data_IF_946496019684
#
_entry.id   IF_946496019684
#
_cell.length_a   1.000
_cell.length_b   1.000
_cell.length_c   1.000
_cell.angle_alpha   90.00
_cell.angle_beta   90.00
_cell.angle_gamma   90.00
#
_symmetry.space_group_name_H-M   'P 1'
#
loop_
_entity.id
_entity.type
_entity.pdbx_description
1 polymer ?
#
# COMPACT_ATOMS: atom_id res chain seq x y z
N UNK A 1 20.06 21.74 -14.34
CA UNK A 1 18.87 22.64 -14.84
C UNK A 1 17.91 21.73 -15.91
N UNK A 2 17.94 20.49 -16.89
CA UNK A 2 17.01 19.86 -17.31
C UNK A 2 16.50 18.80 -16.39
N UNK A 3 17.32 18.37 -15.10
CA UNK A 3 16.55 17.51 -14.49
C UNK A 3 15.29 18.35 -13.67
N UNK A 4 15.67 19.35 -13.30
CA UNK A 4 14.65 20.33 -12.50
C UNK A 4 12.97 20.71 -13.18
N UNK A 5 13.48 20.86 -14.43
CA UNK A 5 12.68 21.40 -15.97
C UNK A 5 11.56 19.64 -15.65
N UNK A 6 12.42 18.62 -15.71
CA UNK A 6 12.21 17.74 -16.41
C UNK A 6 10.99 17.14 -14.72
N UNK A 7 11.24 17.35 -13.40
CA UNK A 7 10.91 17.37 -12.43
C UNK A 7 9.17 18.10 -12.39
N UNK A 8 9.50 19.29 -12.84
CA UNK A 8 8.16 20.46 -13.12
C UNK A 8 7.50 20.00 -13.64
N UNK A 9 8.09 19.51 -15.28
CA UNK A 9 6.74 19.35 -16.36
C UNK A 9 6.33 17.89 -15.69
N UNK A 10 6.70 16.92 -15.79
CA UNK A 10 6.97 15.31 -16.09
C UNK A 10 5.85 15.16 -14.40
N UNK A 11 6.64 15.35 -13.59
CA UNK A 11 6.26 15.28 -12.10
C UNK A 11 5.39 15.93 -11.52
N UNK A 12 5.13 17.31 -11.52
CA UNK A 12 4.49 17.96 -11.05
C UNK A 12 2.58 18.43 -11.86
N UNK A 13 3.35 18.67 -13.25
CA UNK A 13 1.56 18.57 -13.96
C UNK A 13 1.13 17.29 -14.33
N UNK A 14 2.50 16.57 -14.19
CA UNK A 14 1.99 14.67 -14.65
C UNK A 14 1.00 14.70 -13.07
N UNK A 15 1.26 14.41 -11.63
CA UNK A 15 0.62 14.53 -10.91
C UNK A 15 -0.49 15.09 -10.74
N UNK A 16 -0.74 17.06 -11.49
CA UNK A 16 -1.93 17.19 -11.22
C UNK A 16 -2.57 17.01 -12.76
N UNK A 17 -2.59 16.51 -13.44
CA UNK A 17 -3.28 15.84 -14.41
C UNK A 17 -4.14 14.38 -13.95
N UNK A 18 -2.79 13.47 -12.92
CA UNK A 18 -3.62 12.39 -12.75
C UNK A 18 -4.73 12.77 -11.51
N UNK A 19 -4.74 13.68 -10.56
CA UNK A 19 -5.67 14.85 -9.78
C UNK A 19 -6.99 14.79 -10.80
N UNK A 20 -7.21 14.85 -12.01
CA UNK A 20 -8.24 15.55 -12.73
C UNK A 20 -8.61 14.19 -12.77
N UNK A 21 -8.06 12.81 -12.99
CA UNK A 21 -8.34 11.63 -13.91
C UNK A 21 -8.87 11.89 -15.46
N UNK A 22 -7.71 12.90 -15.89
CA UNK A 22 -8.13 13.15 -17.52
C UNK A 22 -8.51 12.12 -18.44
N UNK A 23 -7.64 10.37 -18.47
CA UNK A 23 -7.72 9.67 -18.93
C UNK A 23 -9.76 8.88 -19.09
N UNK A 24 -10.17 8.92 -17.57
CA UNK A 24 -11.18 8.24 -17.83
C UNK A 24 -12.50 9.07 -17.67
N UNK A 25 -12.07 10.53 -17.32
CA UNK A 25 -13.10 11.79 -17.28
C UNK A 25 -13.41 11.53 -18.74
N UNK A 26 -12.15 11.89 -20.08
CA UNK A 26 -12.73 12.17 -21.52
C UNK A 26 -13.44 10.67 -21.62
N UNK A 27 -12.67 9.51 -21.51
CA UNK A 27 -13.38 8.31 -21.67
C UNK A 27 -14.96 8.44 -21.18
N UNK A 28 -15.04 8.61 -20.42
CA UNK A 28 -16.23 8.50 -20.01
C UNK A 28 -17.53 9.59 -20.54
N UNK A 29 -17.06 10.59 -20.86
CA UNK A 29 -17.98 11.49 -21.71
C UNK A 29 -18.43 11.03 -23.03
N UNK A 30 -16.77 10.23 -23.84
CA UNK A 30 -17.11 9.28 -25.07
C UNK A 30 -18.11 8.49 -25.32
N UNK A 31 -17.89 7.52 -24.07
CA UNK A 31 -18.84 6.67 -23.83
C UNK A 31 -20.55 7.42 -23.28
N UNK A 32 -20.20 8.39 -22.52
CA UNK A 32 -22.17 8.64 -22.39
C UNK A 32 -22.75 8.97 -23.63
N UNK A 33 -22.05 9.78 -24.13
CA UNK A 33 -22.24 10.14 -25.81
C UNK A 33 -22.90 9.18 -26.83
N UNK A 34 -21.73 8.56 -26.89
CA UNK A 34 -22.40 7.16 -28.03
C UNK A 34 -22.42 6.20 -27.85
N UNK A 35 -21.90 5.83 -26.59
CA UNK A 35 -22.66 4.20 -25.74
C UNK A 35 -23.66 3.68 -24.84
N UNK A 36 -24.46 4.94 -23.82
CA UNK A 36 -24.89 4.64 -22.96
C UNK A 36 -26.10 4.74 -23.86
N UNK A 37 -27.22 3.60 -23.14
CA UNK A 37 -28.37 3.19 -23.76
C UNK A 37 -29.05 2.84 -22.22
N UNK A 38 -28.58 2.29 -21.80
CA UNK A 38 -29.10 1.40 -20.49
C UNK A 38 -28.25 2.00 -19.24
N UNK A 39 -29.03 1.68 -18.07
CA UNK A 39 -28.60 2.15 -16.57
C UNK A 39 -27.29 1.46 -16.67
N UNK A 40 -27.51 0.21 -16.84
CA UNK A 40 -25.85 -0.61 -16.60
C UNK A 40 -24.73 -0.37 -17.32
N UNK A 41 -25.08 0.40 -18.64
CA UNK A 41 -23.92 0.55 -18.71
C UNK A 41 -23.27 1.56 -18.84
N UNK A 42 -24.62 2.71 -17.96
CA UNK A 42 -23.65 3.60 -17.01
C UNK A 42 -23.01 3.19 -15.87
N UNK A 43 -23.24 2.37 -15.25
CA UNK A 43 -22.57 1.66 -14.68
C UNK A 43 -20.88 0.97 -14.97
N UNK A 44 -21.02 0.93 -15.94
CA UNK A 44 -19.73 0.60 -16.77
C UNK A 44 -19.02 1.20 -16.84
N UNK A 45 -19.64 2.35 -17.34
CA UNK A 45 -18.88 3.66 -17.93
C UNK A 45 -18.67 4.69 -16.19
N UNK A 46 -18.59 3.92 -15.57
CA UNK A 46 -18.47 4.86 -14.00
C UNK A 46 -17.02 3.65 -13.59
N UNK A 47 -16.79 2.65 -13.86
CA UNK A 47 -15.64 1.76 -13.42
C UNK A 47 -14.60 2.88 -13.64
N UNK A 48 -13.90 2.89 -12.47
CA UNK A 48 -12.78 3.89 -12.54
C UNK A 48 -11.30 3.30 -12.89
N UNK A 49 -11.49 2.21 -12.80
CA UNK A 49 -10.58 0.97 -13.28
C UNK A 49 -9.19 1.13 -11.87
N UNK A 50 -8.23 0.37 -12.00
CA UNK A 50 -7.27 -0.08 -11.06
C UNK A 50 -6.28 0.97 -11.20
N UNK A 51 -5.44 1.05 -10.12
CA UNK A 51 -4.05 1.38 -9.93
C UNK A 51 -3.16 0.95 -11.14
N UNK A 52 -2.49 1.82 -12.10
CA UNK A 52 -1.51 1.21 -12.85
C UNK A 52 -0.36 1.20 -12.08
N UNK A 53 -0.18 0.35 -11.62
CA UNK A 53 0.90 -0.17 -10.75
C UNK A 53 2.32 -0.33 -11.52
N UNK A 54 2.45 -0.72 -12.88
CA UNK A 54 3.28 -1.09 -14.05
C UNK A 54 4.07 0.03 -14.69
N UNK A 55 3.30 1.24 -14.71
CA UNK A 55 3.96 2.75 -14.83
C UNK A 55 3.82 3.45 -13.79
N UNK A 56 3.31 3.46 -12.67
CA UNK A 56 3.94 4.72 -11.37
C UNK A 56 4.68 3.93 -10.59
N UNK A 57 4.90 3.29 -10.74
CA UNK A 57 6.48 2.16 -9.59
C UNK A 57 7.59 2.71 -10.14
N UNK A 58 7.82 2.88 -11.18
CA UNK A 58 9.49 3.17 -11.85
C UNK A 58 9.51 4.12 -12.21
N UNK A 59 8.32 5.24 -12.42
CA UNK A 59 8.48 6.76 -12.44
C UNK A 59 8.93 7.58 -10.91
N UNK A 60 8.21 6.66 -9.94
CA UNK A 60 8.92 6.57 -8.54
C UNK A 60 10.11 6.98 -8.00
N UNK A 61 10.37 5.68 -8.66
CA UNK A 61 11.96 4.67 -8.52
C UNK A 61 12.89 5.51 -9.29
N UNK A 62 12.24 6.04 -10.71
CA UNK A 62 13.23 7.51 -10.74
C UNK A 62 13.46 8.49 -10.21
N UNK A 63 12.70 9.13 -9.51
CA UNK A 63 12.61 10.50 -8.98
C UNK A 63 13.69 9.89 -7.62
N UNK A 64 13.23 8.82 -7.03
CA UNK A 64 13.88 8.42 -5.97
C UNK A 64 15.88 8.23 -6.30
N UNK A 65 16.20 7.86 -7.56
CA UNK A 65 17.37 7.33 -7.96
C UNK A 65 18.05 8.63 -8.20
N UNK A 66 16.98 9.66 -9.06
CA UNK A 66 17.79 11.25 -9.10
C UNK A 66 18.06 12.07 -7.89
N UNK A 67 16.97 11.52 -6.69
CA UNK A 67 17.29 12.20 -5.83
C UNK A 67 18.55 11.80 -4.90
N UNK A 68 18.57 10.60 -4.46
CA UNK A 68 19.66 10.37 -4.26
C UNK A 68 21.12 10.52 -4.71
N UNK A 69 20.78 10.50 -6.01
CA UNK A 69 22.17 11.29 -7.00
C UNK A 69 22.82 12.44 -6.84
N UNK A 70 21.83 13.17 -6.92
CA UNK A 70 21.87 14.62 -6.98
C UNK A 70 21.92 15.34 -5.68
N UNK A 71 21.49 14.48 -4.68
CA UNK A 71 21.58 15.05 -3.62
C UNK A 71 22.92 15.87 -2.66
N UNK A 72 24.00 15.25 -3.08
CA UNK A 72 25.47 15.10 -2.81
C UNK A 72 26.15 16.61 -3.43
N UNK A 73 25.92 16.23 -5.00
CA UNK A 73 25.94 17.38 -6.35
C UNK A 73 25.51 18.08 -6.24
N UNK A 74 23.87 18.97 -6.20
CA UNK A 74 23.25 20.02 -6.92
C UNK A 74 22.11 19.85 -5.34
N UNK A 75 22.48 20.19 -3.98
CA UNK A 75 21.39 20.09 -3.06
C UNK A 75 20.00 21.45 -3.86
N UNK A 76 19.98 21.97 -4.46
CA UNK A 76 18.67 23.00 -4.85
C UNK A 76 17.74 21.87 -5.67
N UNK A 77 17.95 20.83 -5.91
CA UNK A 77 17.21 19.92 -6.80
C UNK A 77 15.95 19.45 -5.23
N UNK A 78 16.83 19.02 -3.88
CA UNK A 78 15.89 17.80 -3.18
C UNK A 78 14.67 18.45 -2.93
N UNK A 79 14.34 20.00 -2.37
CA UNK A 79 13.50 20.79 -2.08
C UNK A 79 11.74 20.17 -3.36
N UNK A 80 12.14 20.67 -4.57
CA UNK A 80 11.30 20.23 -5.62
C UNK A 80 11.17 18.64 -5.37
N UNK A 81 12.03 17.87 -5.36
CA UNK A 81 11.57 16.30 -5.55
C UNK A 81 10.95 16.06 -3.70
N UNK A 82 11.08 16.76 -2.54
CA UNK A 82 10.38 16.68 -1.58
C UNK A 82 8.70 17.07 -2.14
N UNK A 83 8.63 18.46 -2.35
CA UNK A 83 7.25 18.68 -2.46
C UNK A 83 6.40 17.50 -3.92
N UNK A 84 7.41 17.45 -4.69
CA UNK A 84 6.80 16.38 -5.51
C UNK A 84 6.35 15.11 -4.53
N UNK A 85 7.32 14.52 -3.92
CA UNK A 85 6.68 13.49 -2.73
C UNK A 85 5.23 13.52 -1.94
N UNK A 86 5.70 14.65 -1.54
CA UNK A 86 4.04 15.17 -0.35
C UNK A 86 2.88 15.71 -0.81
N UNK A 87 3.09 16.45 -2.61
CA UNK A 87 1.83 16.05 -3.58
C UNK A 87 1.57 14.94 -3.98
N UNK A 88 2.72 13.85 -4.39
CA UNK A 88 1.74 12.71 -4.51
C UNK A 88 1.70 12.00 -3.50
N UNK A 89 1.90 12.18 -1.98
CA UNK A 89 1.34 11.23 -1.13
C UNK A 89 0.17 11.51 -1.04
N UNK A 90 -0.29 13.21 -0.70
CA UNK A 90 -1.87 13.50 -0.76
C UNK A 90 -2.51 13.13 -1.73
N UNK A 91 -2.27 13.35 -2.97
CA UNK A 91 -3.25 12.82 -4.22
C UNK A 91 -2.72 11.12 -4.04
N UNK A 92 -2.33 10.26 -4.22
CA UNK A 92 -2.18 8.93 -3.68
C UNK A 92 -3.25 8.80 -2.73
N UNK A 93 -2.92 9.12 -1.56
CA UNK A 93 -3.84 9.29 -0.21
C UNK A 93 -5.13 9.69 -0.83
N UNK A 94 -5.52 10.62 -1.37
CA UNK A 94 -7.21 10.94 -1.70
C UNK A 94 -7.53 9.88 -2.54
N UNK A 95 -6.74 9.56 -3.76
CA UNK A 95 -7.33 8.68 -4.65
C UNK A 95 -7.44 7.06 -4.20
N UNK A 96 -6.95 6.86 -3.54
CA UNK A 96 -6.66 5.37 -2.76
C UNK A 96 -7.78 5.34 -1.48
N UNK A 97 -7.90 6.35 -0.76
CA UNK A 97 -8.85 6.06 1.02
C UNK A 97 -10.21 6.88 0.40
N UNK A 98 -10.22 7.82 -0.38
CA UNK A 98 -11.46 8.50 -0.51
C UNK A 98 -12.20 8.46 -1.56
N UNK A 99 -12.05 8.19 -2.49
CA UNK A 99 -12.87 8.06 -4.33
C UNK A 99 -13.04 7.13 -4.71
N UNK A 100 -11.76 6.50 -5.06
CA UNK A 100 -11.87 5.79 -6.56
C UNK A 100 -11.28 4.26 -6.90
N UNK A 101 -10.03 4.00 -6.17
CA UNK A 101 -9.40 2.60 -6.87
C UNK A 101 -10.55 1.14 -6.02
N UNK A 102 -10.95 0.54 -7.59
CA UNK A 102 -11.97 -0.64 -6.55
C UNK A 102 -9.80 -1.49 -6.95
N UNK A 103 -9.84 -2.44 -5.84
CA UNK A 103 -8.08 -2.76 -5.78
C UNK A 103 -8.70 -4.35 -6.35
N UNK A 104 -9.00 -4.70 -7.50
CA UNK A 104 -8.71 -6.34 -8.39
C UNK A 104 -8.02 -6.59 -7.73
N UNK A 105 -6.35 -6.58 -7.83
CA UNK A 105 -5.64 -7.39 -6.85
C UNK A 105 -5.03 -7.17 -5.29
N UNK A 106 -4.88 -7.87 -4.69
CA UNK A 106 -4.67 -7.78 -3.23
C UNK A 106 -3.11 -8.88 -3.53
N UNK A 107 -1.91 -8.55 -3.46
CA UNK A 107 -1.08 -9.34 -3.42
C UNK A 107 -0.29 -9.22 -2.35
N UNK A 108 -0.74 -8.64 -0.98
CA UNK A 108 -0.89 -8.62 0.38
C UNK A 108 1.06 -7.89 0.79
N UNK A 109 1.39 -6.95 -0.64
CA UNK A 109 2.68 -6.43 0.04
C UNK A 109 4.14 -7.18 -0.35
N UNK A 110 3.60 -8.00 -1.38
CA UNK A 110 4.68 -9.20 -1.85
C UNK A 110 5.78 -9.01 -2.46
N UNK A 111 5.19 -7.44 -3.47
CA UNK A 111 6.46 -6.44 -4.20
C UNK A 111 7.50 -5.33 -3.33
N UNK A 112 7.50 -5.33 -2.31
CA UNK A 112 7.86 -4.90 -1.26
C UNK A 112 9.95 -5.01 -1.24
N UNK A 113 9.84 -6.48 -1.35
CA UNK A 113 11.24 -7.06 -1.20
C UNK A 113 12.19 -6.64 -2.24
N UNK A 114 11.29 -6.39 -3.97
CA UNK A 114 11.62 -6.34 -5.04
C UNK A 114 12.11 -4.42 -4.88
N UNK A 115 11.31 -3.68 -4.29
CA UNK A 115 11.06 -2.18 -4.55
C UNK A 115 12.69 -1.98 -3.44
N UNK A 116 12.51 -2.32 -1.91
CA UNK A 116 13.57 -2.40 -1.50
C UNK A 116 14.97 -2.40 -2.51
N UNK A 117 15.20 -3.75 -3.58
CA UNK A 117 16.28 -3.93 -3.82
C UNK A 117 16.46 -2.96 -5.01
N UNK A 118 15.68 -2.25 -5.63
CA UNK A 118 16.04 -1.12 -5.93
C UNK A 118 16.14 -0.23 -5.58
N UNK A 119 15.95 0.14 -4.70
CA UNK A 119 16.20 1.61 -3.25
C UNK A 119 17.55 1.47 -3.23
N UNK A 120 18.26 0.29 -3.43
CA UNK A 120 19.87 -0.08 -2.34
C UNK A 120 20.50 -0.20 -3.71
N UNK A 121 20.05 -0.58 -5.16
CA UNK A 121 20.89 -0.46 -5.93
C UNK A 121 20.72 1.11 -6.33
N UNK A 122 19.83 1.96 -6.59
CA UNK A 122 20.12 3.36 -6.44
C UNK A 122 21.02 4.34 -5.25
N UNK A 123 21.08 3.46 -4.10
CA UNK A 123 21.70 4.12 -3.35
C UNK A 123 23.58 4.02 -3.67
N UNK A 124 23.88 2.40 -4.36
CA UNK A 124 25.01 1.81 -4.52
C UNK A 124 25.47 2.61 -5.53
N UNK A 125 24.36 2.56 -6.48
CA UNK A 125 24.71 4.09 -7.99
C UNK A 125 25.07 4.97 -7.72
N UNK A 126 24.48 5.96 -6.48
CA UNK A 126 24.93 7.27 -6.18
C UNK A 126 26.05 6.92 -5.31
N UNK A 127 26.45 6.06 -4.79
CA UNK A 127 27.67 5.94 -4.11
C UNK A 127 28.74 6.01 -5.04
N UNK A 128 28.96 4.79 -5.92
CA UNK A 128 29.98 5.05 -7.06
C UNK A 128 29.76 6.49 -7.88
N UNK A 129 28.86 6.83 -8.01
CA UNK A 129 28.93 8.05 -9.14
C UNK A 129 29.07 9.19 -7.85
N UNK A 130 29.00 9.08 -7.00
CA UNK A 130 30.46 10.47 -5.84
C UNK A 130 31.78 10.15 -5.73
N UNK A 131 32.17 8.39 -5.77
CA UNK A 131 33.28 8.36 -6.00
C UNK A 131 34.09 8.96 -7.35
N UNK A 132 33.01 8.27 -8.25
CA UNK A 132 33.84 9.10 -9.49
C UNK A 132 33.89 10.39 -10.08
N UNK A 133 33.05 11.01 -9.20
CA UNK A 133 33.11 12.65 -9.02
C UNK A 133 34.12 13.22 -8.39
N UNK A 134 34.71 12.63 -6.84
CA UNK A 134 35.60 13.32 -6.20
C UNK A 134 37.42 12.55 -6.80
N UNK A 135 36.86 11.48 -7.60
CA UNK A 135 38.27 11.11 -8.55
C UNK A 135 39.00 12.18 -9.18
N UNK A 136 37.87 12.94 -9.61
CA UNK A 136 38.06 13.59 -10.59
C UNK A 136 38.36 15.11 -9.93
N UNK A 137 38.09 15.06 -8.93
CA UNK A 137 38.52 16.57 -7.97
C UNK A 137 40.01 16.29 -7.76
N UNK A 138 40.56 15.69 -7.75
CA UNK A 138 42.47 15.10 -6.86
C UNK A 138 41.56 15.01 -5.67
N UNK A 139 40.42 14.92 -4.85
CA UNK A 139 40.54 14.76 -3.21
C UNK A 139 40.67 13.15 -2.81
N UNK A 140 41.89 12.48 -3.36
CA UNK A 140 42.25 10.93 -3.01
C UNK A 140 41.70 10.94 -1.43
N UNK A 141 41.87 11.22 -0.60
CA UNK A 141 41.86 10.83 0.75
C UNK A 141 40.34 10.93 1.31
N UNK A 142 39.70 11.99 0.23
CA UNK A 142 38.26 11.95 0.85
C UNK A 142 37.32 10.13 -0.04
N UNK A 143 38.42 10.12 -1.47
CA UNK A 143 38.06 9.09 -1.94
C UNK A 143 38.10 7.72 -1.34
N UNK A 144 39.42 7.35 -0.56
CA UNK A 144 39.87 6.24 0.10
C UNK A 144 38.57 5.90 1.21
N UNK A 145 38.72 7.33 1.94
CA UNK A 145 37.06 7.29 2.84
C UNK A 145 35.56 6.65 2.35
N UNK A 146 35.28 6.90 0.87
CA UNK A 146 34.10 6.53 0.61
C UNK A 146 34.03 4.61 0.01
N UNK A 147 35.19 4.63 -0.16
CA UNK A 147 34.92 3.11 -1.04
C UNK A 147 34.46 2.29 -0.15
N UNK A 148 34.58 1.95 1.50
CA UNK A 148 33.70 1.33 2.39
C UNK A 148 32.17 1.06 2.11
N UNK A 149 31.65 2.10 1.70
CA UNK A 149 30.55 2.37 2.03
C UNK A 149 29.52 1.51 0.98
N UNK A 150 29.66 1.19 -0.33
CA UNK A 150 29.22 0.57 -1.35
C UNK A 150 29.43 -1.13 -0.79
N UNK A 151 30.50 -1.40 -0.26
CA UNK A 151 30.43 -2.52 0.57
C UNK A 151 29.84 -2.62 1.49
N UNK A 152 29.38 -1.90 2.59
CA UNK A 152 28.63 -1.83 3.64
C UNK A 152 27.15 -1.94 3.07
N UNK A 153 26.69 -1.33 1.86
CA UNK A 153 25.24 -1.19 1.68
C UNK A 153 25.48 -2.69 0.84
N UNK A 154 25.44 -3.14 0.54
CA UNK A 154 25.58 -4.42 0.11
C UNK A 154 25.57 -5.58 0.76
N UNK A 155 26.31 -5.25 1.85
CA UNK A 155 26.82 -6.28 3.13
C UNK A 155 24.89 -6.48 3.98
N UNK A 156 24.49 -4.85 3.89
CA UNK A 156 23.22 -4.53 4.77
C UNK A 156 22.21 -5.01 3.81
N UNK A 157 21.89 -5.24 2.73
CA UNK A 157 21.14 -5.55 1.92
C UNK A 157 21.27 -7.38 1.74
N UNK A 158 22.49 -8.16 2.00
CA UNK A 158 22.08 -9.14 2.33
C UNK A 158 21.77 -9.78 3.39
N UNK A 159 22.13 -9.14 4.79
CA UNK A 159 21.75 -9.02 6.09
C UNK A 159 19.91 -8.90 5.99
N UNK A 160 19.46 -7.85 5.11
CA UNK A 160 17.97 -7.73 5.12
C UNK A 160 16.94 -8.64 4.24
N UNK A 161 17.58 -9.24 3.40
CA UNK A 161 17.27 -10.00 2.65
C UNK A 161 17.16 -10.99 3.15
N UNK A 162 18.55 -12.01 4.18
CA UNK A 162 17.78 -13.18 4.63
C UNK A 162 17.02 -13.26 5.73
N UNK A 163 17.18 -11.99 6.82
CA UNK A 163 16.49 -11.85 7.56
C UNK A 163 14.64 -11.43 7.17
N UNK A 164 14.54 -10.38 6.43
CA UNK A 164 13.09 -9.98 6.21
C UNK A 164 12.44 -10.73 5.21
N UNK A 165 12.90 -10.92 3.63
CA UNK A 165 12.62 -11.51 2.74
C UNK A 165 11.34 -12.79 2.95
N UNK A 166 12.29 -14.00 4.01
CA UNK A 166 11.09 -14.54 4.02
C UNK A 166 9.73 -14.75 5.01
N UNK A 167 9.33 -13.22 5.46
CA UNK A 167 8.28 -13.10 5.96
C UNK A 167 7.12 -12.16 4.70
N UNK A 168 7.15 -11.71 3.33
CA UNK A 168 7.10 -11.89 2.50
C UNK A 168 6.29 -12.88 1.48
N UNK A 169 7.58 -13.71 1.40
CA UNK A 169 7.49 -14.90 0.67
C UNK A 169 6.69 -15.78 1.40
N UNK A 170 6.79 -16.45 2.41
CA UNK A 170 6.38 -17.58 3.27
C UNK A 170 5.29 -17.40 4.30
N UNK A 171 4.23 -17.78 4.01
CA UNK A 171 3.21 -17.83 4.93
C UNK A 171 3.54 -19.02 6.36
N UNK A 172 3.92 -18.16 7.51
CA UNK A 172 4.31 -19.32 8.10
C UNK A 172 3.29 -19.90 8.66
N UNK A 173 2.81 -21.57 9.20
CA UNK A 173 2.21 -22.30 10.28
C UNK A 173 1.93 -21.55 10.87
N UNK A 174 2.25 -21.38 11.49
CA UNK A 174 1.87 -20.49 13.05
C UNK A 174 0.78 -19.73 12.72
N UNK A 175 0.82 -18.88 12.07
CA UNK A 175 -0.14 -17.82 11.74
C UNK A 175 -1.29 -18.53 11.07
N UNK A 176 -1.25 -19.52 10.07
CA UNK A 176 -2.09 -20.12 9.41
C UNK A 176 -3.12 -20.73 10.44
N UNK A 177 -2.44 -21.68 11.22
CA UNK A 177 -3.25 -21.93 12.70
C UNK A 177 -4.07 -21.32 13.34
N UNK A 178 -3.33 -19.99 13.79
CA UNK A 178 -4.07 -19.25 14.54
C UNK A 178 -5.72 -18.52 13.65
N UNK A 179 -5.06 -17.85 12.66
CA UNK A 179 -5.93 -17.73 12.01
C UNK A 179 -7.07 -18.22 11.75
N UNK A 180 -6.90 -20.02 11.42
CA UNK A 180 -8.06 -21.08 11.24
C UNK A 180 -8.76 -21.41 12.17
N UNK A 181 -7.94 -21.30 13.31
CA UNK A 181 -9.19 -21.51 14.85
C UNK A 181 -9.73 -20.17 15.18
N UNK A 182 -9.04 -19.12 14.78
CA UNK A 182 -10.14 -18.09 14.82
C UNK A 182 -11.36 -17.65 14.28
N UNK A 183 -11.26 -17.94 12.66
CA UNK A 183 -12.16 -18.08 11.66
C UNK A 183 -13.15 -19.36 12.14
N UNK A 184 -12.81 -20.27 12.72
CA UNK A 184 -13.52 -21.48 12.80
C UNK A 184 -14.51 -21.44 14.47
N UNK A 185 -13.97 -20.41 15.18
CA UNK A 185 -14.44 -19.68 16.39
C UNK A 185 -15.49 -18.97 15.99
N UNK A 186 -14.95 -18.13 14.74
CA UNK A 186 -16.61 -16.81 14.70
C UNK A 186 -17.74 -17.28 13.53
N UNK A 187 -17.36 -18.15 12.57
CA UNK A 187 -18.22 -19.30 11.80
C UNK A 187 -18.13 -20.64 11.72
N UNK A 188 -18.77 -21.40 12.97
CA UNK A 188 -18.53 -22.70 13.05
C UNK A 188 -19.53 -23.48 12.11
N UNK A 189 -20.46 -22.41 11.64
CA UNK A 189 -21.48 -23.56 10.57
C UNK A 189 -20.98 -23.15 9.09
N UNK A 190 -19.73 -22.13 8.96
CA UNK A 190 -19.34 -22.18 7.51
C UNK A 190 -18.96 -23.41 6.74
N UNK A 191 -19.72 -23.63 5.27
CA UNK A 191 -19.51 -24.88 4.56
C UNK A 191 -18.51 -25.11 3.68
N UNK A 192 -17.07 -25.00 4.01
CA UNK A 192 -16.42 -24.34 3.10
C UNK A 192 -16.30 -25.26 1.66
N UNK A 193 -16.74 -26.41 1.54
CA UNK A 193 -16.50 -26.99 0.82
C UNK A 193 -17.55 -26.58 -0.87
N UNK A 194 -18.40 -25.83 -0.35
CA UNK A 194 -19.38 -25.06 -0.89
C UNK A 194 -19.29 -23.72 -1.88
N UNK A 195 -18.76 -22.79 -0.70
CA UNK A 195 -18.25 -22.00 -0.94
C UNK A 195 -17.17 -22.09 -1.62
N UNK A 196 -16.02 -22.88 -1.90
CA UNK A 196 -14.89 -22.83 -2.87
C UNK A 196 -15.14 -23.59 -3.96
N UNK A 197 -16.50 -24.04 -3.94
CA UNK A 197 -16.63 -24.99 -5.12
C UNK A 197 -16.45 -24.18 -6.54
N UNK A 198 -17.35 -23.20 -6.61
CA UNK A 198 -17.16 -22.36 -7.58
C UNK A 198 -16.22 -21.23 -7.93
N UNK A 199 -15.17 -20.73 -7.23
CA UNK A 199 -14.10 -19.76 -7.01
C UNK A 199 -13.00 -20.08 -8.48
N UNK A 200 -12.67 -21.27 -8.73
CA UNK A 200 -11.44 -21.00 -9.98
C UNK A 200 -12.48 -21.29 -10.89
N UNK A 201 -13.75 -21.43 -11.57
CA UNK A 201 -14.34 -21.74 -12.74
C UNK A 201 -13.76 -20.85 -13.62
N UNK A 202 -13.67 -20.84 -15.00
CA UNK A 202 -13.46 -19.94 -15.89
C UNK A 202 -14.47 -18.69 -15.53
N UNK A 203 -14.76 -17.85 -16.11
CA UNK A 203 -16.01 -16.55 -16.16
C UNK A 203 -16.73 -16.88 -17.46
N UNK A 204 -16.21 -17.54 -18.05
CA UNK A 204 -17.53 -18.00 -19.02
C UNK A 204 -17.99 -19.51 -18.82
N UNK A 205 -18.02 -20.13 -17.62
CA UNK A 205 -19.18 -21.41 -17.09
C UNK A 205 -19.28 -20.55 -16.12
N UNK A 206 -19.57 -19.61 -15.43
CA UNK A 206 -20.02 -18.92 -14.58
C UNK A 206 -21.51 -18.78 -14.79
N UNK A 207 -22.36 -19.96 -14.32
CA UNK A 207 -23.65 -19.42 -14.58
C UNK A 207 -24.38 -18.48 -13.73
N UNK A 208 -24.76 -17.29 -13.85
CA UNK A 208 -25.88 -16.21 -13.27
C UNK A 208 -25.36 -15.75 -12.47
N UNK A 209 -24.50 -16.58 -11.18
CA UNK A 209 -24.67 -16.10 -9.94
C UNK A 209 -23.76 -15.20 -9.24
N UNK A 210 -23.04 -14.59 -10.07
CA UNK A 210 -21.96 -13.56 -10.00
C UNK A 210 -22.50 -12.05 -8.75
N UNK A 211 -24.00 -11.71 -9.18
CA UNK A 211 -24.43 -11.10 -8.37
C UNK A 211 -24.68 -11.20 -7.37
N UNK A 212 -25.00 -12.84 -6.69
CA UNK A 212 -25.86 -13.69 -5.83
C UNK A 212 -24.70 -13.71 -4.75
N UNK A 213 -23.34 -14.18 -4.99
CA UNK A 213 -22.17 -13.94 -4.44
C UNK A 213 -21.14 -12.64 -4.04
N UNK A 214 -21.56 -11.56 -4.95
CA UNK A 214 -21.29 -9.97 -4.36
C UNK A 214 -22.25 -9.41 -3.44
N UNK A 215 -23.20 -9.89 -3.06
CA UNK A 215 -24.43 -9.51 -2.67
C UNK A 215 -23.93 -10.03 -1.21
N UNK A 216 -23.29 -11.16 -1.18
CA UNK A 216 -22.96 -11.98 0.42
C UNK A 216 -21.56 -11.35 0.68
N UNK A 217 -21.00 -10.73 0.04
CA UNK A 217 -19.59 -10.37 0.03
C UNK A 217 -19.83 -8.34 0.89
N UNK A 218 -20.75 -8.12 -0.04
CA UNK A 218 -21.27 -6.28 0.83
C UNK A 218 -22.35 -6.12 1.39
N UNK A 219 -22.65 -7.43 2.03
CA UNK A 219 -23.49 -6.94 3.63
C UNK A 219 -22.33 -7.95 4.61
N UNK A 220 -21.43 -8.49 4.33
CA UNK A 220 -20.40 -8.55 5.34
C UNK A 220 -19.34 -7.24 5.71
N UNK A 221 -20.18 -6.33 6.13
CA UNK A 221 -19.16 -4.96 7.19
C UNK A 221 -18.44 -6.03 8.00
N UNK A 222 -17.34 -5.78 7.82
CA UNK A 222 -16.55 -6.75 9.35
C UNK A 222 -16.76 -5.83 10.28
N UNK A 223 -17.48 -6.53 11.52
CA UNK A 223 -17.53 -5.59 13.01
C UNK A 223 -15.81 -5.28 13.57
N UNK A 224 -15.52 -4.33 13.28
CA UNK A 224 -14.57 -3.61 13.86
C UNK A 224 -14.44 -4.29 15.14
N UNK A 225 -13.31 -5.32 14.99
CA UNK A 225 -12.78 -6.14 16.40
C UNK A 225 -11.69 -5.38 16.94
N UNK A 226 -11.88 -4.67 17.66
CA UNK A 226 -10.70 -3.70 18.47
C UNK A 226 -9.78 -4.57 18.72
N UNK A 227 -8.50 -4.99 17.83
CA UNK A 227 -7.20 -5.73 18.43
C UNK A 227 -6.87 -4.94 19.45
N UNK A 228 -6.99 -4.82 20.62
CA UNK A 228 -6.25 -4.36 21.61
C UNK A 228 -4.83 -5.10 21.67
N UNK A 229 -3.82 -4.37 21.18
CA UNK A 229 -2.59 -5.03 21.54
C UNK A 229 -1.77 -4.58 22.43
N UNK A 230 -2.00 -5.77 23.44
CA UNK A 230 -1.33 -5.32 24.55
C UNK A 230 0.29 -4.97 24.47
N UNK A 231 0.84 -3.38 24.53
CA UNK A 231 2.13 -3.31 24.51
C UNK A 231 2.23 -3.84 26.03
N UNK A 232 2.99 -4.54 26.33
CA UNK A 232 3.77 -4.75 27.37
C UNK A 232 5.17 -3.97 27.90
N UNK A 233 4.40 -2.61 28.52
CA UNK A 233 5.41 -1.66 28.48
C UNK A 233 5.11 -1.39 29.96
N UNK A 234 6.43 -1.55 30.79
CA UNK A 234 6.26 -0.84 32.34
C UNK A 234 6.51 0.21 32.72
N UNK A 235 5.48 1.34 32.78
CA UNK A 235 5.50 2.13 33.70
C UNK A 235 4.31 2.59 34.12
N UNK A 236 4.57 2.57 35.74
CA UNK A 236 3.01 2.94 36.62
C UNK A 236 2.75 4.09 36.82
N UNK A 237 1.79 4.55 36.80
CA UNK A 237 0.69 5.60 36.74
C UNK A 237 -0.48 5.33 36.15
N UNK A 238 -0.94 5.50 37.29
CA UNK A 238 -2.77 5.51 37.48
C UNK A 238 -3.51 7.12 36.65
N UNK A 239 -4.12 6.68 35.35
CA UNK A 239 -5.52 7.54 35.50
C UNK A 239 -6.32 7.05 35.43
N UNK A 240 -7.33 7.83 36.34
CA UNK A 240 -8.66 7.20 36.68
C UNK A 240 -9.64 7.72 35.62
N UNK A 241 -10.12 7.32 34.41
CA UNK A 241 -11.62 7.85 33.90
C UNK A 241 -12.68 6.94 33.91
N UNK A 242 -13.17 7.55 34.78
CA UNK A 242 -14.89 6.70 35.06
C UNK A 242 -15.89 7.17 33.68
N UNK A 243 -16.55 6.01 33.01
CA UNK A 243 -17.08 5.85 31.86
C UNK A 243 -18.52 5.45 32.99
N UNK A 244 -19.14 5.86 33.27
CA UNK A 244 -20.55 5.49 33.82
C UNK A 244 -21.45 5.39 32.73
N UNK A 245 -22.26 4.18 32.00
CA UNK A 245 -23.07 3.84 31.67
C UNK A 245 -24.16 2.70 32.40
N UNK A 246 -24.92 3.27 32.65
CA UNK A 246 -26.64 3.21 33.60
C UNK A 246 -27.30 1.95 33.23
N UNK A 247 -27.06 1.01 33.90
CA UNK A 247 -27.93 -0.22 33.30
C UNK A 247 -29.07 0.07 34.40
N UNK A 248 -30.51 0.08 33.59
CA UNK A 248 -31.54 0.02 34.19
C UNK A 248 -32.15 -1.14 34.26
N UNK A 249 -32.05 -1.44 35.70
CA UNK A 249 -33.07 -2.21 36.10
C UNK A 249 -34.20 -3.59 35.88
N UNK A 250 -33.15 -4.72 35.95
CA UNK A 250 -34.08 -5.71 36.24
C UNK A 250 -34.64 -6.31 37.45
N UNK A 251 -35.65 -6.25 38.01
CA UNK A 251 -35.84 -6.23 39.56
C UNK A 251 -36.61 -8.13 39.40
N UNK A 252 -35.22 -8.81 40.15
CA UNK A 252 -35.69 -9.75 40.55
C UNK A 252 -35.13 -9.52 41.92
N UNK A 253 -36.46 -10.01 42.76
CA UNK A 253 -36.45 -10.15 44.35
C UNK A 253 -36.53 -11.52 45.03
N UNK A 254 -35.30 -11.99 45.62
CA UNK A 254 -35.51 -12.93 46.54
C UNK A 254 -35.31 -12.51 48.25
N UNK A 255 -35.87 -12.67 49.22
CA UNK A 255 -35.05 -13.61 50.25
C UNK A 255 -35.85 -14.49 50.72
N UNK A 256 -35.55 -15.66 51.00
CA UNK A 256 -35.75 -16.52 52.44
C UNK A 256 -35.70 -16.25 53.16
N UNK A 257 -36.31 -16.99 54.65
CA UNK A 257 -36.76 -18.39 54.83
C UNK A 257 -38.03 -18.17 55.73
N UNK A 258 -38.53 -19.62 56.02
CA UNK A 258 -38.82 -20.26 57.33
C UNK A 258 -39.38 -21.82 56.30
#
# INVERSE_FOLDING_TARGET
TFFITYIMVDGWAGIAAEVLRLKPLIMFHIKNTFLVRTEQDREQAMDPGSLEFGSTEPRIQLYFLLGLVYAVVTPIILPFIIVFFGLAYLVFRHQVIINVYNQQYESGAQFWPGVHGRIVTALVISQILLIGLLSTQEAEQSTVALLPLPVLTIWFHYVCKGRFEPAYIKCPLQEAMVKDTLQRANDPMLNLREYLKGAYEHPVFRSGDVYELLAMDEEENPHLVATKRRSRMTTPVDSKFNSSSGTNEGEFSRPRPS
#
